data_IF_411390213968
#
_entry.id   IF_411390213968
#
_cell.length_a   1.000
_cell.length_b   1.000
_cell.length_c   1.000
_cell.angle_alpha   90.00
_cell.angle_beta   90.00
_cell.angle_gamma   90.00
#
_symmetry.space_group_name_H-M   'P 1'
#
loop_
_entity.id
_entity.type
_entity.pdbx_description
1 polymer ?
#
# COMPACT_ATOMS: atom_id res chain seq x y z
N UNK A 1 -30.07 -13.50 9.67
CA UNK A 1 -29.82 -13.67 9.40
C UNK A 1 -29.02 -13.57 8.17
N UNK A 2 -28.93 -12.92 7.77
CA UNK A 2 -28.61 -12.70 6.39
C UNK A 2 -27.50 -12.14 6.00
N UNK A 3 -26.80 -11.18 7.38
CA UNK A 3 -25.67 -11.01 7.19
C UNK A 3 -24.95 -11.47 6.24
N UNK A 4 -24.99 -12.55 6.07
CA UNK A 4 -24.05 -13.14 5.09
C UNK A 4 -24.04 -12.83 3.66
N UNK A 5 -25.05 -12.13 3.27
CA UNK A 5 -24.86 -11.30 2.01
C UNK A 5 -23.68 -10.64 1.84
N UNK A 6 -23.33 -9.90 3.08
CA UNK A 6 -22.09 -8.84 2.62
C UNK A 6 -20.65 -9.97 2.30
N UNK A 7 -20.67 -10.93 2.68
CA UNK A 7 -19.80 -11.72 2.84
C UNK A 7 -19.70 -13.17 1.39
N UNK A 8 -19.85 -12.74 0.59
CA UNK A 8 -19.64 -13.58 -0.93
C UNK A 8 -18.65 -13.81 -1.21
N UNK A 9 -17.28 -14.40 -0.56
CA UNK A 9 -15.99 -14.75 -1.03
C UNK A 9 -15.26 -13.56 -1.31
N UNK A 10 -15.59 -12.17 -0.97
CA UNK A 10 -15.55 -10.59 -1.16
C UNK A 10 -13.92 -10.47 -0.68
N UNK A 11 -12.64 -10.57 -1.02
CA UNK A 11 -11.89 -9.89 -0.47
C UNK A 11 -11.75 -8.46 0.01
N UNK A 12 -10.86 -7.56 0.60
CA UNK A 12 -11.07 -6.40 0.71
C UNK A 12 -9.66 -6.17 1.40
N UNK A 13 -9.06 -4.76 1.26
CA UNK A 13 -7.98 -4.26 1.57
C UNK A 13 -8.67 -3.78 2.74
N UNK A 14 -8.07 -3.67 3.66
CA UNK A 14 -8.73 -2.91 5.32
C UNK A 14 -7.71 -2.23 5.43
N UNK A 15 -6.61 -1.81 5.75
CA UNK A 15 -5.54 -1.31 5.34
C UNK A 15 -4.51 -0.90 4.56
N UNK A 16 -4.24 0.14 4.34
CA UNK A 16 -3.20 0.66 3.40
C UNK A 16 -2.77 2.04 4.33
N UNK A 17 -1.37 1.80 4.77
CA UNK A 17 -0.53 2.77 5.66
C UNK A 17 0.91 2.81 5.03
N UNK A 18 1.18 4.44 4.87
CA UNK A 18 2.50 4.77 4.38
C UNK A 18 3.21 4.93 5.72
N UNK A 19 4.43 4.39 5.67
CA UNK A 19 5.49 5.20 6.88
C UNK A 19 6.96 5.27 6.25
N UNK A 20 7.43 5.76 6.88
CA UNK A 20 9.03 5.42 7.25
C UNK A 20 9.72 4.69 6.94
N UNK A 21 9.79 3.93 7.83
CA UNK A 21 10.23 2.36 8.33
C UNK A 21 9.44 1.48 8.54
N UNK A 22 10.28 0.66 8.65
CA UNK A 22 9.01 -0.46 9.60
C UNK A 22 10.17 -1.20 9.86
N UNK A 23 9.39 -2.14 10.92
CA UNK A 23 10.54 -3.47 11.14
C UNK A 23 9.33 -4.90 11.54
N UNK A 24 10.31 -6.40 11.59
CA UNK A 24 9.10 -6.87 11.77
C UNK A 24 10.35 -7.77 12.74
N UNK A 25 9.22 -8.42 13.87
CA UNK A 25 10.20 -9.36 14.78
C UNK A 25 8.61 -9.86 15.42
N UNK A 26 8.72 -11.31 15.54
CA UNK A 26 8.14 -12.17 16.21
C UNK A 26 7.04 -12.18 15.05
N UNK A 27 6.66 -11.89 14.13
CA UNK A 27 5.51 -11.98 13.25
C UNK A 27 4.80 -11.08 13.41
N UNK A 28 5.64 -9.88 13.99
CA UNK A 28 4.90 -8.43 14.04
C UNK A 28 5.15 -7.89 13.42
N UNK A 29 4.54 -6.66 12.44
CA UNK A 29 5.27 -5.18 11.47
C UNK A 29 5.08 -4.38 13.11
N UNK A 30 6.27 -3.38 13.04
CA UNK A 30 5.90 -2.12 13.50
C UNK A 30 6.30 -1.19 12.40
N UNK A 31 5.12 -0.22 12.41
CA UNK A 31 5.61 0.97 11.68
C UNK A 31 6.28 1.93 12.25
N UNK A 32 7.53 3.08 11.17
CA UNK A 32 7.91 4.11 11.92
C UNK A 32 7.16 5.46 11.06
N UNK A 33 6.57 6.30 12.11
CA UNK A 33 6.10 7.24 11.15
C UNK A 33 5.69 7.28 10.04
N UNK A 34 4.62 6.75 10.54
CA UNK A 34 2.97 7.04 9.44
C UNK A 34 3.62 8.16 8.51
N UNK A 35 2.87 8.26 7.72
CA UNK A 35 2.95 9.21 6.56
C UNK A 35 1.60 9.93 6.06
N UNK A 36 1.59 10.98 6.22
CA UNK A 36 0.10 11.65 5.91
C UNK A 36 0.35 12.55 4.73
N UNK A 37 1.51 12.79 4.57
CA UNK A 37 2.29 13.06 2.60
C UNK A 37 3.24 12.88 2.84
N UNK A 38 4.19 13.56 1.65
CA UNK A 38 5.94 13.09 1.35
C UNK A 38 6.27 14.50 1.34
N UNK A 39 7.27 14.48 2.38
CA UNK A 39 8.16 15.73 2.09
C UNK A 39 9.62 15.28 2.22
N UNK A 40 10.24 15.04 0.69
CA UNK A 40 11.41 14.94 0.37
C UNK A 40 12.13 16.31 0.55
N UNK A 41 13.38 15.99 1.40
CA UNK A 41 14.42 17.76 1.26
C UNK A 41 14.67 18.11 0.13
N UNK A 42 15.10 19.22 -0.25
CA UNK A 42 15.09 19.88 -1.18
C UNK A 42 16.94 19.31 -2.00
N UNK A 43 17.23 18.83 -1.40
CA UNK A 43 18.74 18.04 -1.61
C UNK A 43 18.67 17.17 -1.87
N UNK A 44 17.68 16.37 -1.45
CA UNK A 44 17.28 14.47 -1.65
C UNK A 44 16.85 14.82 -3.17
N UNK A 45 17.68 13.61 -4.05
CA UNK A 45 17.27 13.35 -5.17
C UNK A 45 16.57 12.33 -5.20
N UNK A 46 16.64 11.56 -4.04
CA UNK A 46 15.30 10.36 -4.69
C UNK A 46 14.95 10.52 -2.60
N UNK A 47 13.92 10.18 -2.67
CA UNK A 47 13.29 9.51 -1.51
C UNK A 47 12.65 7.93 -1.15
N UNK A 48 12.14 7.44 -0.11
CA UNK A 48 11.75 6.57 0.42
C UNK A 48 10.89 6.55 1.32
N UNK A 49 10.28 5.50 0.99
CA UNK A 49 9.13 4.92 2.07
C UNK A 49 8.21 3.22 1.87
N UNK A 50 7.50 3.40 2.67
CA UNK A 50 7.56 1.82 3.13
C UNK A 50 5.67 1.78 3.01
N UNK A 51 4.81 0.91 2.27
CA UNK A 51 3.60 0.70 2.29
C UNK A 51 3.15 -0.91 2.84
N UNK A 52 2.16 -0.68 4.02
CA UNK A 52 1.81 -1.55 4.73
C UNK A 52 0.21 -1.89 4.14
N UNK A 53 -0.03 -3.09 3.89
CA UNK A 53 -1.69 -3.25 3.09
C UNK A 53 -1.83 -4.65 3.72
N UNK A 54 -3.05 -4.95 4.16
CA UNK A 54 -4.05 -6.00 4.57
C UNK A 54 -5.00 -6.09 3.80
N UNK A 55 -4.96 -7.74 3.55
CA UNK A 55 -6.07 -7.85 2.46
C UNK A 55 -7.12 -8.81 3.93
N UNK A 56 -8.62 -8.70 3.87
CA UNK A 56 -8.88 -9.63 4.63
C UNK A 56 -10.33 -10.38 3.92
N UNK A 57 -10.44 -11.22 4.05
CA UNK A 57 -11.83 -12.16 3.29
C UNK A 57 -12.48 -12.51 4.21
N UNK A 58 -13.39 -12.85 3.98
CA UNK A 58 -14.66 -13.16 4.70
C UNK A 58 -14.69 -14.65 5.76
N UNK A 59 -15.14 -15.28 6.05
CA UNK A 59 -15.59 -17.00 6.41
C UNK A 59 -15.85 -17.90 4.90
N UNK A 60 -16.13 -16.87 3.99
CA UNK A 60 -16.58 -17.83 3.07
C UNK A 60 -15.78 -17.85 1.82
N UNK A 61 -14.58 -17.00 1.70
CA UNK A 61 -13.54 -16.72 0.92
C UNK A 61 -13.13 -18.44 0.61
N UNK A 62 -12.92 -18.09 -1.06
CA UNK A 62 -12.45 -19.63 -1.53
C UNK A 62 -10.88 -19.59 -1.15
N UNK A 63 -10.09 -20.23 -0.25
CA UNK A 63 -9.16 -20.81 0.18
C UNK A 63 -8.02 -20.91 -0.95
N UNK A 64 -7.07 -20.08 -0.93
CA UNK A 64 -5.84 -20.03 -2.17
C UNK A 64 -4.90 -19.01 -2.13
N UNK A 65 -4.01 -19.22 -2.62
CA UNK A 65 -2.84 -18.20 -3.37
C UNK A 65 -3.28 -17.56 -3.86
N UNK A 66 -3.34 -15.97 -3.42
CA UNK A 66 -3.37 -14.73 -4.40
C UNK A 66 -2.43 -14.13 -4.75
N UNK A 67 -2.38 -12.90 -5.42
CA UNK A 67 -0.84 -12.30 -6.05
C UNK A 67 -1.07 -11.23 -5.79
N UNK A 68 -0.43 -10.14 -4.86
CA UNK A 68 -0.71 -8.80 -4.57
C UNK A 68 0.25 -8.14 -4.72
N UNK A 69 0.09 -7.09 -5.07
CA UNK A 69 1.00 -5.71 -5.36
C UNK A 69 0.81 -4.29 -5.28
N UNK A 70 1.56 -3.34 -4.90
CA UNK A 70 1.52 -1.99 -4.72
C UNK A 70 2.13 -1.19 -5.44
N UNK A 71 1.09 -0.17 -6.73
CA UNK A 71 1.45 0.29 -7.32
C UNK A 71 1.60 2.10 -6.75
N UNK A 72 2.14 2.86 -7.16
CA UNK A 72 2.47 4.39 -7.00
C UNK A 72 2.26 4.82 -8.55
N UNK A 73 1.08 5.79 -8.53
CA UNK A 73 0.71 6.36 -9.63
C UNK A 73 0.65 7.73 -9.63
N UNK A 74 0.35 8.37 -10.81
CA UNK A 74 0.09 10.06 -10.63
C UNK A 74 -0.97 10.00 -10.82
N UNK A 75 -0.90 11.52 -11.08
CA UNK A 75 -2.95 12.37 -11.32
C UNK A 75 -3.35 11.72 -12.42
N UNK A 76 -2.70 11.71 -13.31
CA UNK A 76 -3.03 10.66 -14.61
C UNK A 76 -3.27 9.32 -14.55
N UNK A 77 -2.76 8.82 -13.85
CA UNK A 77 -3.15 7.33 -13.56
C UNK A 77 -1.90 6.25 -13.83
N UNK A 78 -0.96 7.51 -14.53
CA UNK A 78 0.65 6.66 -15.03
C UNK A 78 0.93 6.30 -13.98
N UNK A 79 1.74 5.05 -13.53
CA UNK A 79 2.38 3.86 -13.25
C UNK A 79 3.64 4.53 -12.86
N UNK A 80 4.25 5.09 -11.71
CA UNK A 80 5.65 5.59 -11.61
C UNK A 80 6.79 4.78 -10.81
N UNK A 81 6.01 3.83 -10.50
CA UNK A 81 6.93 2.72 -9.71
C UNK A 81 5.55 1.34 -9.29
N UNK A 82 6.22 0.12 -9.16
CA UNK A 82 5.47 -1.02 -9.00
C UNK A 82 6.42 -1.92 -7.91
N UNK A 83 5.58 -2.49 -6.81
CA UNK A 83 6.05 -3.38 -6.37
C UNK A 83 6.53 -4.70 -6.98
N UNK A 84 7.13 -5.84 -6.42
CA UNK A 84 7.21 -6.95 -6.89
C UNK A 84 5.39 -7.69 -6.93
N UNK A 85 5.33 -8.98 -7.36
CA UNK A 85 4.25 -9.56 -6.88
C UNK A 85 4.40 -10.41 -5.33
N UNK A 86 3.78 -10.12 -5.07
CA UNK A 86 3.38 -11.20 -3.36
C UNK A 86 2.92 -12.25 -3.69
N UNK A 87 3.23 -13.33 -3.18
CA UNK A 87 1.92 -14.39 -2.97
C UNK A 87 1.74 -14.46 -1.12
N UNK A 88 0.03 -14.32 -1.57
CA UNK A 88 -0.22 -14.07 -0.17
C UNK A 88 -0.86 -15.14 -0.05
N UNK A 89 -1.67 -15.94 1.17
CA UNK A 89 -2.54 -17.16 1.39
C UNK A 89 -3.55 -16.09 1.80
N UNK A 90 -4.89 -16.53 1.30
CA UNK A 90 -5.96 -16.43 1.95
C UNK A 90 -6.90 -17.21 2.41
N UNK A 91 -7.31 -17.39 3.58
CA UNK A 91 -8.33 -18.31 4.18
C UNK A 91 -9.58 -17.24 4.65
N UNK A 92 -10.49 -17.94 5.34
CA UNK A 92 -11.69 -17.08 6.09
C UNK A 92 -10.90 -17.51 7.23
N UNK A 93 -9.95 -18.80 7.95
CA UNK A 93 -9.88 -19.52 8.76
C UNK A 93 -8.59 -18.80 9.55
N UNK A 94 -7.50 -18.47 8.58
CA UNK A 94 -6.17 -17.98 9.25
C UNK A 94 -6.07 -16.85 9.76
N UNK A 95 -7.20 -15.58 9.09
CA UNK A 95 -7.24 -14.65 9.19
C UNK A 95 -6.38 -13.29 8.11
N UNK A 96 -5.83 -12.60 8.28
CA UNK A 96 -5.59 -11.21 7.17
C UNK A 96 -4.23 -11.71 6.62
N UNK A 97 -3.95 -11.53 5.30
CA UNK A 97 -3.00 -11.57 4.64
C UNK A 97 -2.20 -10.17 4.83
N UNK A 98 -1.05 -10.19 5.25
CA UNK A 98 -0.49 -8.74 5.03
C UNK A 98 1.01 -8.62 4.34
N UNK A 99 1.17 -7.51 3.97
CA UNK A 99 2.50 -7.04 2.86
C UNK A 99 3.09 -5.49 3.04
N UNK A 100 4.47 -5.68 3.00
CA UNK A 100 5.02 -4.07 3.21
C UNK A 100 5.84 -4.45 1.74
N UNK A 101 5.81 -3.47 1.18
CA UNK A 101 6.62 -3.16 0.03
C UNK A 101 7.24 -1.68 -0.19
N UNK A 102 8.67 -1.51 -0.36
CA UNK A 102 9.34 -0.49 0.06
C UNK A 102 9.91 0.21 -1.53
N UNK A 103 9.49 1.13 -1.15
CA UNK A 103 9.77 2.03 -2.84
C UNK A 103 11.00 3.31 -2.27
N UNK A 104 11.59 3.29 -3.52
CA UNK A 104 12.66 4.72 -3.61
C UNK A 104 11.77 5.33 -4.81
N UNK A 105 11.70 6.64 -4.55
CA UNK A 105 10.78 7.20 -5.82
C UNK A 105 12.47 8.55 -6.39
N UNK A 106 12.46 8.65 -7.39
CA UNK A 106 13.34 9.68 -7.82
C UNK A 106 12.40 11.21 -7.79
N UNK A 107 13.19 12.52 -7.21
CA UNK A 107 12.52 13.39 -7.28
C UNK A 107 13.12 13.87 -9.05
N UNK A 108 12.94 13.64 -9.46
CA UNK A 108 12.94 13.94 -10.65
C UNK A 108 11.72 14.96 -11.96
N UNK A 109 11.07 15.83 -10.69
CA UNK A 109 9.73 16.59 -11.14
C UNK A 109 9.97 17.55 -10.66
N UNK A 110 10.43 18.94 -11.49
CA UNK A 110 10.38 20.08 -10.84
C UNK A 110 9.36 21.02 -10.03
N UNK A 111 8.45 20.69 -9.34
CA UNK A 111 7.50 21.39 -8.73
C UNK A 111 6.96 21.16 -7.59
N UNK A 112 6.45 21.80 -7.49
CA UNK A 112 5.96 22.22 -6.47
C UNK A 112 4.69 20.60 -5.63
N UNK A 113 3.71 20.98 -5.61
CA UNK A 113 2.68 20.34 -5.00
C UNK A 113 2.19 19.04 -5.96
N UNK A 114 2.43 17.87 -5.81
CA UNK A 114 1.76 16.50 -6.72
C UNK A 114 0.83 15.90 -5.87
N UNK A 115 0.19 14.72 -6.08
CA UNK A 115 -0.92 14.15 -5.66
C UNK A 115 0.00 12.90 -6.47
N UNK A 116 0.00 12.14 -5.33
CA UNK A 116 0.23 10.62 -5.79
C UNK A 116 -0.66 9.55 -4.91
N UNK A 117 -0.93 8.21 -5.88
CA UNK A 117 -2.09 7.68 -5.48
C UNK A 117 -0.83 6.14 -5.03
N UNK A 118 -1.84 5.99 -4.08
CA UNK A 118 -0.89 4.62 -3.35
C UNK A 118 -2.44 3.37 -3.84
N UNK A 119 -1.95 2.41 -4.82
CA UNK A 119 -2.72 1.08 -4.89
C UNK A 119 -2.40 0.06 -4.25
N UNK A 120 -3.77 -0.35 -3.75
CA UNK A 120 -3.38 -2.12 -3.43
C UNK A 120 -4.08 -2.68 -4.29
N UNK A 121 -3.81 -3.99 -5.07
CA UNK A 121 -4.39 -4.68 -6.30
C UNK A 121 -3.91 -6.35 -5.45
N UNK A 122 -5.17 -6.49 -6.12
CA UNK A 122 -5.06 -8.41 -5.83
C UNK A 122 -5.43 -9.01 -7.06
N UNK A 123 -4.73 -10.13 -7.21
CA UNK A 123 -5.49 -10.68 -9.02
C UNK A 123 -5.49 -9.71 -9.85
N UNK A 124 -4.51 -8.23 -9.89
CA UNK A 124 -4.73 -7.39 -10.91
C UNK A 124 -6.28 -6.52 -10.81
N UNK A 125 -6.55 -6.67 -9.81
CA UNK A 125 -7.78 -5.76 -9.16
C UNK A 125 -7.59 -4.97 -8.12
N UNK A 126 -7.99 -3.54 -8.37
CA UNK A 126 -7.05 -2.41 -7.22
C UNK A 126 -8.48 -2.83 -6.17
N UNK A 127 -8.44 -2.77 -5.22
CA UNK A 127 -8.94 -3.19 -4.17
C UNK A 127 -9.04 -1.75 -2.85
N UNK A 128 -7.80 -1.41 -3.13
CA UNK A 128 -8.36 0.03 -2.12
C UNK A 128 -6.98 1.55 -2.77
N UNK A 129 -6.96 2.21 -2.53
CA UNK A 129 -6.20 3.25 -2.98
C UNK A 129 -6.44 4.49 -1.95
N UNK A 130 -5.49 5.34 -1.67
CA UNK A 130 -5.25 6.48 -1.16
C UNK A 130 -4.13 7.53 -1.77
N UNK A 131 -4.60 8.80 -1.83
CA UNK A 131 -3.98 10.10 -2.46
C UNK A 131 -3.07 10.24 -1.16
N UNK A 132 -1.95 10.88 -1.66
CA UNK A 132 -0.93 11.20 -0.59
C UNK A 132 -0.17 12.48 -1.06
N UNK A 133 -0.19 13.57 -0.98
CA UNK A 133 0.53 14.77 -1.25
C UNK A 133 2.24 14.44 -1.36
N UNK A 134 3.01 15.11 -2.06
CA UNK A 134 3.94 14.99 -2.22
C UNK A 134 4.04 16.82 -2.32
N UNK A 135 5.05 16.62 -1.55
CA UNK A 135 5.21 18.50 -0.90
C UNK A 135 6.48 18.98 -0.73
N UNK A 136 7.13 19.99 -1.31
CA UNK A 136 8.76 20.31 -1.48
C UNK A 136 8.95 20.58 0.42
N UNK A 137 9.76 20.45 1.11
CA UNK A 137 10.13 20.74 2.49
C UNK A 137 10.85 22.37 1.89
N UNK A 138 10.18 23.03 3.24
CA UNK A 138 10.52 24.31 3.13
C UNK A 138 12.06 24.30 4.01
N UNK A 139 12.98 24.93 3.45
CA UNK A 139 14.23 25.17 4.00
C UNK A 139 14.10 26.35 4.88
N UNK A 140 13.80 25.91 6.45
CA UNK A 140 13.91 27.41 7.26
C UNK A 140 14.67 27.42 7.98
#
# INVERSE_FOLDING_TARGET
MDNDKSCKGVVECTALVLAESCSEFDGRITLFGVLDELRPSVDDEEFSFVVYAKFEGCEHVTEGERRARILVTDEDGEVLKESAEYSVWLSGEEGPATIVAAFDLQKDFETEERLLWIEAELDEETLAQTAIPLRERYNV
#
